data_IF_811111082837
#
_entry.id   IF_811111082837
#
_cell.length_a   1.000
_cell.length_b   1.000
_cell.length_c   1.000
_cell.angle_alpha   90.00
_cell.angle_beta   90.00
_cell.angle_gamma   90.00
#
_symmetry.space_group_name_H-M   'P 1'
#
loop_
_entity.id
_entity.type
_entity.pdbx_description
1 polymer ?
#
# COMPACT_ATOMS: atom_id res chain seq x y z
N UNK A 1 -16.76 -24.45 -23.60
CA UNK A 1 -16.27 -25.59 -22.94
C UNK A 1 -16.03 -25.21 -21.75
N UNK A 2 -16.41 -26.26 -20.94
CA UNK A 2 -16.53 -26.50 -19.19
C UNK A 2 -15.23 -26.87 -18.74
N UNK A 3 -13.95 -26.37 -18.62
CA UNK A 3 -12.83 -27.48 -17.63
C UNK A 3 -12.97 -27.36 -16.62
N UNK A 4 -12.81 -28.52 -15.84
CA UNK A 4 -12.84 -28.68 -14.69
C UNK A 4 -11.45 -28.43 -13.67
N UNK A 5 -11.46 -27.75 -13.33
CA UNK A 5 -10.14 -27.59 -12.08
C UNK A 5 -9.87 -28.48 -10.95
N UNK A 6 -8.92 -29.51 -11.21
CA UNK A 6 -8.67 -30.12 -9.98
C UNK A 6 -7.47 -29.19 -8.97
N UNK A 7 -7.89 -29.58 -7.74
CA UNK A 7 -6.76 -28.95 -6.65
C UNK A 7 -5.76 -30.03 -6.40
N UNK A 8 -4.36 -29.46 -6.41
CA UNK A 8 -3.38 -30.58 -6.02
C UNK A 8 -2.93 -29.44 -4.79
N UNK A 9 -3.10 -30.18 -3.39
CA UNK A 9 -2.32 -29.50 -1.85
C UNK A 9 -0.96 -30.20 -2.20
N UNK A 10 0.40 -29.22 -2.31
CA UNK A 10 1.52 -29.54 -1.40
C UNK A 10 1.69 -28.63 -0.62
N UNK A 11 1.72 -29.11 0.92
CA UNK A 11 2.42 -28.23 1.87
C UNK A 11 4.14 -28.46 1.45
N UNK A 12 4.47 -27.55 1.78
CA UNK A 12 6.32 -27.51 2.26
C UNK A 12 6.44 -26.13 2.70
N UNK A 13 6.45 -26.49 4.22
CA UNK A 13 7.14 -25.65 5.14
C UNK A 13 8.69 -25.69 5.30
N UNK A 14 9.32 -24.62 4.99
CA UNK A 14 10.40 -24.40 5.30
C UNK A 14 10.87 -23.04 6.20
N UNK A 15 10.98 -23.04 7.40
CA UNK A 15 11.28 -21.87 8.14
C UNK A 15 12.43 -22.03 9.02
N UNK A 16 13.81 -21.62 8.40
CA UNK A 16 14.84 -21.67 9.13
C UNK A 16 15.29 -20.18 9.72
N UNK A 17 15.53 -19.52 10.57
CA UNK A 17 15.96 -18.07 10.74
C UNK A 17 16.85 -17.86 12.55
N UNK A 18 17.73 -18.06 12.66
CA UNK A 18 18.53 -18.26 13.98
C UNK A 18 18.48 -16.17 14.02
N UNK A 19 18.43 -16.02 15.27
CA UNK A 19 18.43 -14.86 15.93
C UNK A 19 18.35 -14.83 17.61
N UNK A 20 18.97 -15.51 18.39
CA UNK A 20 19.93 -14.59 19.22
C UNK A 20 19.93 -13.25 19.57
N UNK A 21 19.37 -12.82 20.82
CA UNK A 21 19.36 -11.85 21.86
C UNK A 21 19.90 -11.95 23.48
N UNK A 22 21.07 -11.37 23.16
CA UNK A 22 21.64 -11.29 24.87
C UNK A 22 20.24 -10.36 25.75
N UNK A 23 19.83 -11.20 26.88
CA UNK A 23 19.48 -10.81 27.48
C UNK A 23 20.54 -10.19 28.87
N UNK A 24 20.80 -9.16 29.44
CA UNK A 24 21.44 -8.59 30.53
C UNK A 24 20.71 -8.71 31.35
N UNK A 25 21.05 -9.07 32.86
CA UNK A 25 20.75 -9.96 34.09
C UNK A 25 20.53 -8.80 35.12
N UNK A 26 18.74 -8.44 35.32
CA UNK A 26 18.43 -7.74 36.08
C UNK A 26 18.46 -8.27 36.94
N UNK A 27 19.21 -7.55 38.53
CA UNK A 27 19.14 -7.82 40.03
C UNK A 27 17.71 -7.34 40.49
N UNK A 28 17.14 -8.45 41.26
CA UNK A 28 16.30 -8.15 42.11
C UNK A 28 16.42 -8.30 43.34
N UNK A 29 16.30 -6.81 43.68
CA UNK A 29 16.39 -6.17 44.97
C UNK A 29 15.23 -5.57 45.81
N UNK A 30 14.74 -6.71 46.43
CA UNK A 30 13.41 -7.52 47.62
C UNK A 30 13.48 -6.36 48.60
N UNK A 31 12.84 -5.32 48.50
CA UNK A 31 12.04 -4.52 49.64
C UNK A 31 10.89 -4.60 50.72
N UNK A 32 11.40 -5.24 51.35
CA UNK A 32 9.53 -5.67 52.21
C UNK A 32 9.40 -4.05 52.93
N UNK A 33 8.14 -3.75 52.49
CA UNK A 33 7.51 -2.76 53.08
C UNK A 33 6.47 -3.48 54.73
N UNK A 34 6.43 -2.84 55.57
CA UNK A 34 5.29 -2.78 56.37
C UNK A 34 4.20 -2.66 56.25
N UNK A 35 2.91 -3.71 56.88
CA UNK A 35 1.90 -3.24 56.62
C UNK A 35 1.47 -2.08 57.64
N UNK A 36 0.61 -0.70 57.28
CA UNK A 36 0.37 0.35 58.21
C UNK A 36 -1.10 0.11 58.26
N UNK A 37 -1.41 0.05 59.32
CA UNK A 37 -3.17 -0.06 59.79
C UNK A 37 -3.78 1.46 59.63
N UNK A 38 -4.69 1.33 58.79
CA UNK A 38 -5.47 2.56 58.86
C UNK A 38 -7.29 2.43 59.56
N UNK A 39 -7.08 2.55 60.57
CA UNK A 39 -8.54 3.20 61.22
C UNK A 39 -9.41 3.94 60.14
N UNK A 40 -11.11 3.12 60.59
CA UNK A 40 -11.84 3.77 59.80
C UNK A 40 -12.27 4.75 59.81
N UNK A 41 -12.57 6.36 59.50
CA UNK A 41 -12.85 7.30 59.37
C UNK A 41 -14.38 7.52 58.46
N UNK A 42 -15.02 7.58 59.67
CA UNK A 42 -16.74 7.92 59.42
C UNK A 42 -17.30 8.83 58.03
N UNK A 43 -18.27 8.14 57.27
CA UNK A 43 -18.28 8.19 55.31
C UNK A 43 -19.30 9.69 56.12
N UNK A 44 -19.08 10.33 55.83
CA UNK A 44 -20.30 12.10 55.34
C UNK A 44 -20.77 11.59 54.09
N UNK A 45 -22.08 11.75 53.81
CA UNK A 45 -22.43 12.11 52.37
C UNK A 45 -22.09 13.34 51.53
N UNK A 46 -21.50 13.19 50.87
CA UNK A 46 -21.46 14.54 49.75
C UNK A 46 -23.30 14.70 49.59
N UNK A 47 -23.54 16.09 49.43
CA UNK A 47 -24.78 16.50 49.02
C UNK A 47 -24.61 16.89 47.61
N UNK A 48 -25.33 15.83 46.65
CA UNK A 48 -25.38 15.95 45.29
C UNK A 48 -25.05 17.58 44.61
N UNK A 49 -24.30 18.16 44.32
CA UNK A 49 -24.35 19.19 44.01
C UNK A 49 -24.95 18.70 41.92
N UNK A 50 -26.06 19.90 41.52
CA UNK A 50 -26.44 19.53 40.31
C UNK A 50 -25.21 20.31 38.94
N UNK A 51 -24.94 19.39 38.80
CA UNK A 51 -24.45 20.10 38.07
C UNK A 51 -24.57 20.05 35.86
N UNK A 52 -25.02 21.40 35.72
CA UNK A 52 -25.91 21.45 34.56
C UNK A 52 -25.00 20.91 33.63
N UNK A 53 -25.16 19.64 32.82
CA UNK A 53 -24.52 19.14 31.80
C UNK A 53 -24.61 20.48 30.34
N UNK A 54 -23.67 20.64 30.54
CA UNK A 54 -23.20 21.25 28.80
C UNK A 54 -23.46 20.29 27.63
N UNK A 55 -24.01 21.16 26.84
CA UNK A 55 -24.87 20.22 25.72
C UNK A 55 -23.71 19.49 24.72
N UNK A 56 -23.59 18.34 24.80
CA UNK A 56 -22.69 17.51 24.02
C UNK A 56 -22.22 18.20 22.47
N UNK A 57 -20.85 18.65 22.81
CA UNK A 57 -20.50 18.95 21.10
C UNK A 57 -20.66 17.73 20.30
N UNK A 58 -21.67 18.01 19.40
CA UNK A 58 -21.30 17.26 18.34
C UNK A 58 -20.50 16.82 17.64
N UNK A 59 -20.25 15.68 17.37
CA UNK A 59 -19.15 15.22 16.99
C UNK A 59 -18.88 15.54 15.50
N UNK A 60 -18.32 16.26 15.04
CA UNK A 60 -18.39 16.80 13.59
C UNK A 60 -18.47 14.99 12.22
N UNK A 61 -19.35 14.58 12.18
CA UNK A 61 -19.52 13.86 11.38
C UNK A 61 -18.77 13.22 10.31
N UNK A 62 -17.86 12.77 10.45
CA UNK A 62 -16.66 12.08 9.30
C UNK A 62 -16.99 11.71 7.86
N UNK A 63 -17.07 12.94 7.05
CA UNK A 63 -17.84 13.02 5.83
C UNK A 63 -17.38 11.59 5.34
N UNK A 64 -18.04 11.04 4.38
CA UNK A 64 -18.25 9.94 3.27
C UNK A 64 -16.94 9.58 2.93
N UNK A 65 -16.70 8.39 3.21
CA UNK A 65 -15.30 8.03 2.37
C UNK A 65 -15.51 7.20 1.30
N UNK A 66 -15.79 8.11 0.07
CA UNK A 66 -15.59 7.52 -1.56
C UNK A 66 -14.99 6.53 -1.71
N UNK A 67 -15.74 5.30 -2.26
CA UNK A 67 -15.34 4.44 -2.97
C UNK A 67 -15.26 4.38 -3.92
N UNK A 68 -13.81 4.22 -4.26
CA UNK A 68 -13.61 4.47 -5.87
C UNK A 68 -13.02 2.59 -6.38
N UNK A 69 -14.03 2.18 -7.14
CA UNK A 69 -13.18 1.16 -7.53
C UNK A 69 -12.88 0.90 -9.18
N UNK A 70 -11.80 0.45 -9.17
CA UNK A 70 -10.97 0.30 -10.17
C UNK A 70 -11.42 -0.63 -10.96
N UNK A 71 -11.96 -1.18 -12.15
CA UNK A 71 -12.22 -2.89 -12.87
C UNK A 71 -10.97 -2.49 -13.56
N UNK A 72 -10.19 -3.96 -13.91
CA UNK A 72 -9.25 -3.87 -14.70
C UNK A 72 -9.08 -5.10 -15.22
N UNK A 73 -9.05 -5.87 -16.74
CA UNK A 73 -8.76 -6.83 -17.37
C UNK A 73 -6.87 -6.90 -17.33
N UNK A 74 -6.52 -8.35 -16.76
CA UNK A 74 -5.37 -8.49 -16.98
C UNK A 74 -5.23 -9.11 -18.09
N UNK A 75 -4.42 -9.80 -19.06
CA UNK A 75 -3.71 -10.92 -19.53
C UNK A 75 -3.90 -11.86 -19.18
N UNK A 76 -4.39 -13.12 -20.07
CA UNK A 76 -3.99 -14.75 -18.95
C UNK A 76 -2.99 -15.07 -18.71
N UNK A 77 -2.33 -14.95 -19.61
CA UNK A 77 -0.70 -14.95 -19.16
C UNK A 77 -0.23 -14.82 -17.31
N UNK A 78 -1.26 -13.67 -16.69
CA UNK A 78 -0.61 -12.59 -15.75
C UNK A 78 -1.14 -13.22 -14.31
N UNK A 79 -0.35 -13.58 -13.55
CA UNK A 79 -1.00 -13.74 -12.36
C UNK A 79 -0.54 -13.06 -11.11
N UNK A 80 -1.57 -13.06 -10.00
CA UNK A 80 -1.40 -12.22 -9.03
C UNK A 80 0.09 -13.11 -8.45
N UNK A 81 0.87 -12.60 -7.99
CA UNK A 81 2.06 -12.96 -7.31
C UNK A 81 2.20 -12.45 -5.64
N UNK A 82 1.15 -11.62 -5.55
CA UNK A 82 1.38 -11.52 -4.15
C UNK A 82 -0.34 -10.53 -3.94
N UNK A 83 -0.67 -11.13 -2.39
CA UNK A 83 -1.72 -10.03 -1.60
C UNK A 83 -1.46 -8.84 -1.73
N UNK A 84 -2.47 -7.92 -1.38
CA UNK A 84 -2.67 -6.72 -1.56
C UNK A 84 -1.26 -6.21 -0.65
N UNK A 85 -0.36 -5.56 -1.00
CA UNK A 85 0.62 -4.48 -0.18
C UNK A 85 -0.08 -3.64 0.46
N UNK A 86 -0.11 -3.09 1.75
CA UNK A 86 0.04 -1.91 2.25
C UNK A 86 1.34 -1.01 2.99
N UNK A 87 1.32 0.19 2.26
CA UNK A 87 2.69 0.91 3.16
C UNK A 87 1.94 1.89 4.43
N UNK A 88 2.19 1.64 5.37
CA UNK A 88 1.51 2.81 6.40
C UNK A 88 2.94 4.10 6.59
N UNK A 89 2.51 5.43 7.09
CA UNK A 89 3.40 6.21 7.75
C UNK A 89 3.87 5.29 9.46
N UNK A 90 4.63 6.60 10.17
CA UNK A 90 4.68 6.42 11.60
C UNK A 90 3.12 6.94 12.45
N UNK A 91 2.90 6.64 11.66
CA UNK A 91 1.42 7.38 12.43
C UNK A 91 0.10 5.96 12.01
N UNK A 92 0.72 5.15 11.81
CA UNK A 92 0.01 4.14 10.65
C UNK A 92 -1.16 4.64 9.66
N UNK A 93 -1.05 5.73 8.95
CA UNK A 93 -1.95 5.80 7.75
C UNK A 93 -1.34 5.09 6.80
N UNK A 94 -1.79 4.59 5.93
CA UNK A 94 -2.23 4.35 4.67
C UNK A 94 -1.38 5.13 3.73
N UNK A 95 0.33 4.90 3.00
CA UNK A 95 0.54 5.77 1.74
C UNK A 95 0.44 4.99 0.65
N UNK A 96 0.64 3.99 0.61
CA UNK A 96 0.30 3.13 -0.53
C UNK A 96 -0.53 1.81 -0.34
N UNK A 97 -0.51 1.69 -1.54
CA UNK A 97 -1.64 -0.03 -1.47
C UNK A 97 -1.14 -0.48 -2.68
N UNK A 98 -0.65 -1.54 -3.18
CA UNK A 98 -0.06 -2.15 -4.31
C UNK A 98 -0.37 -3.82 -4.19
N UNK A 99 -0.17 -3.67 -5.75
CA UNK A 99 -0.94 -4.96 -6.13
C UNK A 99 -0.12 -5.58 -7.06
N UNK A 100 1.03 -6.49 -7.18
CA UNK A 100 1.61 -7.31 -8.37
C UNK A 100 1.29 -8.18 -8.94
N UNK A 101 1.12 -8.29 -10.46
CA UNK A 101 0.81 -9.23 -11.34
C UNK A 101 2.26 -9.61 -12.03
N UNK A 102 2.12 -10.98 -12.27
CA UNK A 102 3.93 -11.48 -12.86
C UNK A 102 3.42 -12.24 -13.98
N UNK A 103 4.19 -11.96 -15.23
CA UNK A 103 3.93 -13.14 -16.54
C UNK A 103 4.32 -14.15 -16.44
N UNK A 104 3.39 -15.28 -16.55
CA UNK A 104 4.51 -16.55 -16.42
C UNK A 104 5.02 -17.01 -17.55
N UNK A 105 5.02 -16.14 -18.64
CA UNK A 105 6.12 -16.70 -19.71
C UNK A 105 7.94 -15.81 -19.70
N UNK A 106 7.71 -14.57 -19.62
CA UNK A 106 8.97 -14.17 -19.48
C UNK A 106 9.26 -13.68 -18.13
N UNK A 107 8.44 -13.59 -16.43
CA UNK A 107 8.77 -13.18 -15.73
C UNK A 107 8.83 -11.59 -15.42
N UNK A 108 8.40 -10.79 -16.22
CA UNK A 108 8.00 -9.30 -16.20
C UNK A 108 6.86 -9.71 -14.68
N UNK A 109 6.73 -7.96 -14.29
CA UNK A 109 6.00 -7.77 -13.25
C UNK A 109 4.99 -5.90 -13.69
N UNK A 110 4.07 -6.80 -13.56
CA UNK A 110 3.02 -4.90 -13.66
C UNK A 110 2.51 -5.07 -12.09
N UNK A 111 2.76 -4.03 -11.35
CA UNK A 111 2.51 -3.44 -9.84
C UNK A 111 1.51 -2.24 -9.88
N UNK A 112 0.41 -2.44 -9.48
CA UNK A 112 -0.60 -1.44 -9.39
C UNK A 112 -0.26 -0.50 -8.06
N UNK A 113 -0.07 0.36 -7.71
CA UNK A 113 0.25 0.84 -7.11
C UNK A 113 -0.71 2.18 -6.44
N UNK A 114 -1.88 2.47 -5.74
CA UNK A 114 -2.59 3.70 -5.33
C UNK A 114 -1.80 4.20 -4.10
N UNK A 115 -1.82 5.67 -4.11
CA UNK A 115 -0.95 6.50 -3.52
C UNK A 115 -2.33 7.60 -2.82
N UNK A 116 -3.18 7.05 -1.80
CA UNK A 116 -4.60 7.83 -1.20
C UNK A 116 -4.19 9.26 -0.77
N UNK A 117 -5.26 10.15 -1.08
CA UNK A 117 -5.37 11.50 -0.41
C UNK A 117 -4.29 12.70 -0.77
N UNK A 118 -3.92 13.46 -0.43
CA UNK A 118 -3.35 14.97 -0.88
C UNK A 118 -2.32 14.64 -0.92
N UNK A 119 -1.35 13.34 -0.58
CA UNK A 119 -0.19 12.86 -1.28
C UNK A 119 0.05 12.08 -2.30
N UNK A 120 -0.83 11.26 -3.00
CA UNK A 120 -0.86 10.77 -4.17
C UNK A 120 -1.13 11.72 -4.93
N UNK A 121 -1.89 13.20 -4.90
CA UNK A 121 -2.17 14.05 -5.79
C UNK A 121 -0.67 15.25 -5.67
N UNK A 122 -0.23 15.58 -4.51
CA UNK A 122 0.44 15.93 -4.76
C UNK A 122 1.69 15.55 -5.52
N UNK A 123 2.20 13.98 -5.18
CA UNK A 123 2.92 13.10 -6.25
C UNK A 123 2.36 13.76 -7.62
N UNK A 124 1.48 13.43 -8.07
CA UNK A 124 1.24 13.52 -9.12
C UNK A 124 1.41 14.75 -9.93
N UNK A 125 1.26 16.01 -9.10
CA UNK A 125 1.69 17.31 -9.25
C UNK A 125 2.76 17.57 -9.88
N UNK A 126 3.56 16.77 -8.78
CA UNK A 126 5.24 17.12 -8.62
C UNK A 126 5.77 16.46 -10.31
N UNK A 127 4.88 14.82 -10.60
CA UNK A 127 5.83 14.78 -11.78
C UNK A 127 5.23 14.97 -13.06
N UNK A 128 4.02 16.10 -13.13
CA UNK A 128 3.18 16.74 -14.23
C UNK A 128 3.79 17.67 -14.35
N UNK A 129 4.53 18.59 -13.59
CA UNK A 129 5.73 19.60 -13.53
C UNK A 129 6.61 19.10 -14.00
N UNK A 130 7.26 18.40 -13.83
CA UNK A 130 8.58 17.66 -13.84
C UNK A 130 8.82 16.60 -15.00
N UNK A 131 7.66 17.07 -16.47
CA UNK A 131 8.58 16.72 -17.57
C UNK A 131 10.05 16.03 -17.75
N UNK A 132 10.38 15.06 -18.38
CA UNK A 132 11.69 14.95 -18.86
C UNK A 132 11.56 14.45 -20.07
N UNK A 133 12.75 14.42 -21.10
CA UNK A 133 12.67 13.83 -22.25
C UNK A 133 12.38 12.31 -22.17
N UNK A 134 11.88 10.86 -21.13
CA UNK A 134 11.73 10.15 -21.25
C UNK A 134 10.38 10.40 -20.63
N UNK A 135 9.82 11.54 -20.52
CA UNK A 135 8.40 11.61 -20.22
C UNK A 135 7.22 11.95 -21.12
N UNK A 136 6.28 11.22 -21.06
CA UNK A 136 5.01 12.09 -22.04
C UNK A 136 3.70 12.06 -21.67
N UNK A 137 2.69 13.18 -22.28
CA UNK A 137 1.70 12.70 -21.88
C UNK A 137 0.89 11.42 -22.84
N UNK A 138 -0.39 10.33 -21.83
CA UNK A 138 -0.99 9.84 -22.66
C UNK A 138 -2.60 10.13 -22.21
N UNK A 139 -3.73 9.28 -22.82
CA UNK A 139 -4.74 9.44 -22.65
C UNK A 139 -5.19 8.26 -22.17
N UNK A 140 -5.55 7.30 -20.97
CA UNK A 140 -5.92 6.30 -20.69
C UNK A 140 -7.79 6.25 -20.23
N UNK A 141 -8.29 5.55 -20.75
CA UNK A 141 -9.91 5.77 -20.24
C UNK A 141 -10.59 7.11 -20.33
N UNK A 142 -9.85 8.06 -21.00
CA UNK A 142 -10.49 9.46 -21.20
C UNK A 142 -10.09 10.49 -20.15
N UNK A 143 -8.90 9.79 -19.61
CA UNK A 143 -8.36 10.47 -18.61
C UNK A 143 -7.02 10.86 -18.98
N UNK A 144 -6.02 12.34 -18.42
CA UNK A 144 -4.77 12.29 -19.00
C UNK A 144 -3.89 11.64 -18.02
N UNK A 145 -2.85 10.91 -18.47
CA UNK A 145 -1.94 10.51 -17.48
C UNK A 145 -0.26 10.57 -17.77
N UNK A 146 0.58 10.49 -17.34
CA UNK A 146 1.62 10.58 -17.29
C UNK A 146 2.94 9.31 -17.28
N UNK A 147 3.13 8.99 -18.74
CA UNK A 147 4.19 7.93 -18.80
C UNK A 147 5.48 8.30 -18.87
N UNK A 148 6.20 7.47 -17.53
CA UNK A 148 7.95 7.71 -17.74
C UNK A 148 8.43 6.58 -18.31
N UNK A 149 9.63 6.72 -19.04
CA UNK A 149 10.38 5.39 -18.80
C UNK A 149 11.67 5.59 -18.33
N UNK A 150 12.17 4.53 -17.71
CA UNK A 150 13.48 4.58 -16.98
C UNK A 150 14.54 3.26 -17.47
N UNK A 151 15.31 3.25 -17.17
CA UNK A 151 16.40 2.20 -17.44
C UNK A 151 17.17 2.42 -16.18
N UNK A 152 16.53 1.09 -15.73
CA UNK A 152 17.36 0.69 -13.60
C UNK A 152 18.64 0.02 -14.37
N UNK A 153 19.44 0.59 -14.17
CA UNK A 153 20.72 -0.03 -13.67
C UNK A 153 21.51 -0.99 -12.40
N UNK A 154 20.98 -0.47 -11.52
CA UNK A 154 21.15 -0.64 -9.93
C UNK A 154 19.90 -0.24 -9.44
N UNK A 155 20.31 -1.54 -8.00
CA UNK A 155 18.80 -2.05 -7.25
C UNK A 155 18.57 -0.98 -6.33
N UNK A 156 17.80 -0.69 -5.33
CA UNK A 156 17.46 -0.27 -4.25
C UNK A 156 18.38 0.24 -2.92
N UNK A 157 19.05 -1.25 -2.97
CA UNK A 157 20.54 -0.94 -2.61
C UNK A 157 21.88 -0.29 -3.14
N UNK A 158 21.56 0.18 -4.23
CA UNK A 158 22.44 0.96 -5.21
C UNK A 158 23.54 -0.42 -5.56
N UNK A 159 23.58 -1.70 -5.85
CA UNK A 159 24.00 -2.72 -6.57
C UNK A 159 23.66 -2.62 -7.98
N UNK A 160 24.45 -2.67 -8.53
CA UNK A 160 24.22 -2.84 -9.94
C UNK A 160 23.23 -3.98 -10.39
N UNK A 161 22.45 -4.05 -11.06
CA UNK A 161 21.76 -5.13 -11.98
C UNK A 161 22.56 -6.21 -12.82
N UNK A 162 22.24 -7.96 -12.79
CA UNK A 162 22.92 -8.07 -13.34
C UNK A 162 22.53 -8.00 -14.90
N UNK A 163 21.19 -7.46 -15.10
CA UNK A 163 20.94 -6.84 -16.89
C UNK A 163 19.93 -5.17 -16.20
N UNK A 164 20.47 -4.62 -17.41
CA UNK A 164 19.12 -3.41 -16.87
C UNK A 164 17.90 -4.15 -17.09
N UNK A 165 16.99 -3.71 -16.44
CA UNK A 165 15.66 -3.39 -16.36
C UNK A 165 14.95 -2.31 -16.87
N UNK A 166 13.69 -2.54 -18.07
CA UNK A 166 13.20 -1.11 -18.73
C UNK A 166 12.18 -1.17 -17.81
N UNK A 167 11.94 0.14 -16.87
CA UNK A 167 10.87 0.63 -16.38
C UNK A 167 9.77 1.17 -16.79
N UNK A 168 8.46 1.17 -16.99
CA UNK A 168 7.70 1.90 -17.49
C UNK A 168 6.63 2.25 -16.31
N UNK A 169 6.64 3.86 -16.51
CA UNK A 169 5.76 3.70 -15.08
C UNK A 169 4.35 4.98 -15.67
N UNK A 170 3.51 4.56 -15.52
CA UNK A 170 1.99 5.47 -16.00
C UNK A 170 1.49 5.66 -14.94
N UNK A 171 1.48 6.96 -14.62
CA UNK A 171 1.16 8.26 -13.60
C UNK A 171 -0.61 8.56 -13.83
N UNK A 172 -1.75 8.40 -13.13
CA UNK A 172 -2.76 9.41 -13.21
C UNK A 172 -3.27 9.85 -12.37
N UNK A 173 -3.95 11.05 -12.16
CA UNK A 173 -4.70 11.68 -11.16
C UNK A 173 -6.19 10.97 -11.18
N UNK A 174 -6.42 9.96 -10.01
CA UNK A 174 -7.96 9.65 -9.57
C UNK A 174 -8.45 10.65 -8.30
N UNK A 175 -9.82 10.32 -8.58
CA UNK A 175 -10.63 10.84 -7.22
C UNK A 175 -9.72 10.45 -5.99
N UNK A 176 -9.51 10.52 -4.74
CA UNK A 176 -9.14 10.12 -3.99
C UNK A 176 -7.58 10.14 -4.26
N UNK A 177 -6.86 10.65 -5.39
CA UNK A 177 -5.21 10.57 -4.91
C UNK A 177 -4.62 9.82 -6.12
N UNK A 178 -3.53 9.54 -6.22
CA UNK A 178 -2.71 9.10 -7.80
C UNK A 178 -2.83 7.58 -7.72
N UNK A 179 -2.86 6.78 -9.02
CA UNK A 179 -2.20 5.47 -9.62
C UNK A 179 -1.21 5.37 -10.29
N UNK A 180 -0.89 4.36 -10.32
CA UNK A 180 0.61 4.01 -10.59
C UNK A 180 0.40 2.82 -11.61
N UNK A 181 0.44 2.77 -12.75
CA UNK A 181 0.93 1.78 -13.19
C UNK A 181 1.95 0.95 -13.94
N UNK A 182 2.86 0.09 -13.43
CA UNK A 182 4.38 -0.27 -13.26
C UNK A 182 4.89 -1.25 -14.21
N UNK A 183 5.79 -1.14 -15.00
CA UNK A 183 5.56 -2.41 -15.65
C UNK A 183 7.53 -2.11 -15.42
N UNK A 184 7.98 -3.46 -14.91
CA UNK A 184 9.13 -3.80 -14.96
C UNK A 184 9.53 -5.16 -15.60
N UNK A 185 10.09 -4.63 -16.86
CA UNK A 185 9.89 -5.24 -18.05
C UNK A 185 11.72 -6.13 -18.08
N UNK A 186 11.72 -7.18 -18.54
CA UNK A 186 12.70 -7.46 -19.14
C UNK A 186 12.68 -8.23 -20.82
N UNK A 187 11.60 -7.79 -21.51
CA UNK A 187 11.45 -8.61 -22.69
C UNK A 187 10.64 -7.13 -23.74
N UNK A 188 10.84 -7.11 -24.76
CA UNK A 188 10.07 -6.67 -25.58
C UNK A 188 8.22 -6.22 -25.75
N UNK A 189 8.01 -8.16 -25.75
CA UNK A 189 7.07 -8.59 -25.72
C UNK A 189 6.12 -8.14 -24.53
N UNK A 190 6.68 -7.75 -23.37
CA UNK A 190 6.07 -7.44 -22.37
C UNK A 190 5.61 -6.03 -22.13
N UNK A 191 6.29 -5.00 -22.90
CA UNK A 191 5.62 -4.00 -23.15
C UNK A 191 4.85 -3.30 -24.22
N UNK A 192 4.76 -4.81 -25.09
CA UNK A 192 3.47 -4.41 -26.08
C UNK A 192 2.74 -4.80 -25.18
N UNK A 193 2.79 -5.99 -24.20
CA UNK A 193 1.29 -6.50 -23.76
C UNK A 193 1.15 -5.31 -22.82
N UNK A 194 1.71 -4.71 -22.09
CA UNK A 194 1.45 -3.93 -21.53
C UNK A 194 0.59 -2.87 -21.47
N UNK A 195 1.32 -2.53 -22.41
CA UNK A 195 0.84 -1.23 -23.95
C UNK A 195 -0.68 -1.53 -24.03
N UNK A 196 -0.88 -2.62 -24.46
CA UNK A 196 -2.50 -3.46 -24.66
C UNK A 196 -3.18 -3.24 -23.85
N UNK A 197 -2.65 -3.69 -22.44
CA UNK A 197 -3.39 -3.60 -20.76
C UNK A 197 -3.77 -2.14 -20.90
N UNK A 198 -2.83 -1.80 -20.74
CA UNK A 198 -3.74 0.22 -20.34
C UNK A 198 -4.64 0.51 -21.17
N UNK A 199 -4.46 0.46 -22.39
CA UNK A 199 -5.15 0.40 -23.33
C UNK A 199 -7.03 0.32 -23.13
N UNK A 200 -7.29 -0.42 -22.62
CA UNK A 200 -8.39 -1.63 -22.28
C UNK A 200 -8.63 -1.16 -20.55
N UNK A 201 -7.84 -0.62 -19.79
CA UNK A 201 -8.64 0.18 -18.40
C UNK A 201 -9.31 1.52 -18.66
N UNK A 202 -10.54 0.67 -18.40
CA UNK A 202 -11.76 1.66 -18.28
C UNK A 202 -12.11 2.28 -16.53
N UNK A 203 -12.69 3.48 -16.33
CA UNK A 203 -12.79 4.22 -15.18
C UNK A 203 -14.45 3.77 -15.20
N UNK A 204 -14.65 3.30 -13.77
CA UNK A 204 -16.17 3.53 -13.17
C UNK A 204 -16.65 4.43 -12.42
N UNK A 205 -16.99 5.40 -12.73
CA UNK A 205 -18.08 6.43 -11.46
C UNK A 205 -18.86 5.73 -10.91
N UNK A 206 -18.80 5.82 -10.09
CA UNK A 206 -19.89 5.31 -9.08
C UNK A 206 -20.51 6.12 -7.83
#
# INVERSE_FOLDING_TARGET
MKTKIFFIWLASAIIWSCGSSNHPKVEEQSAIQKPQEHHPKEAELPKKKMETHKPAESTPSRPPMVKYGIQYTIPETWKEATKETKATDLKGNITAIQLDYTDSTDQSVISLVFHPGEKGRKLYEFQSKNLDKQTKKITIGGKEAIQKTVILKRNGKGEKLKSATKRIVVSLLVDGGEMDFILNSKSPVSEKSFNDFISKIEFQTR
#
